data_IF_068635946095
#
_entry.id   IF_068635946095
#
_cell.length_a   1.000
_cell.length_b   1.000
_cell.length_c   1.000
_cell.angle_alpha   90.00
_cell.angle_beta   90.00
_cell.angle_gamma   90.00
#
_symmetry.space_group_name_H-M   'P 1'
#
loop_
_entity.id
_entity.type
_entity.pdbx_description
1 polymer ?
#
# COMPACT_ATOMS: atom_id res chain seq x y z
N UNK A 1 -4.92 -8.90 2.59
CA UNK A 1 -6.28 -9.62 2.89
C UNK A 1 -7.27 -9.08 1.74
N UNK A 2 -7.31 -8.04 2.53
CA UNK A 2 -8.72 -7.47 1.70
C UNK A 2 -9.12 -7.18 0.16
N UNK A 3 -7.62 -6.33 -0.50
CA UNK A 3 -7.34 -6.30 -1.51
C UNK A 3 -7.36 -8.15 -2.48
N UNK A 4 -6.15 -9.20 -2.17
CA UNK A 4 -6.85 -10.31 -2.95
C UNK A 4 -8.10 -10.76 -2.81
N UNK A 5 -9.02 -10.46 -1.72
CA UNK A 5 -10.35 -10.79 -1.73
C UNK A 5 -11.47 -10.35 -2.84
N UNK A 6 -11.28 -8.84 -2.70
CA UNK A 6 -11.83 -8.08 -4.29
C UNK A 6 -11.37 -8.44 -5.77
N UNK A 7 -10.44 -9.25 -5.92
CA UNK A 7 -9.80 -9.71 -7.44
C UNK A 7 -10.58 -10.84 -7.41
N UNK A 8 -10.92 -11.33 -6.14
CA UNK A 8 -11.53 -12.85 -5.91
C UNK A 8 -10.74 -14.17 -5.75
N UNK A 9 -9.72 -13.60 -5.02
CA UNK A 9 -8.33 -14.21 -4.34
C UNK A 9 -8.08 -14.56 -3.73
N UNK A 10 -8.81 -15.05 -2.49
CA UNK A 10 -8.57 -14.87 -1.29
C UNK A 10 -7.06 -15.01 -0.67
N UNK A 11 -6.94 -16.43 -1.05
CA UNK A 11 -5.73 -16.75 -0.54
C UNK A 11 -3.82 -16.02 -1.06
N UNK A 12 -4.42 -15.29 -1.85
CA UNK A 12 -3.24 -14.33 -2.87
C UNK A 12 -2.81 -13.43 -2.43
N UNK A 13 -3.33 -13.24 -0.83
CA UNK A 13 -2.28 -12.05 -0.08
C UNK A 13 -0.70 -11.40 -0.29
N UNK A 14 -0.05 -12.97 -0.55
CA UNK A 14 1.41 -12.50 -0.45
C UNK A 14 1.86 -12.17 -1.73
N UNK A 15 1.07 -12.40 -3.26
CA UNK A 15 1.68 -12.40 -4.17
C UNK A 15 0.98 -11.10 -5.06
N UNK A 16 -0.69 -10.57 -4.05
CA UNK A 16 -0.70 -9.27 -4.23
C UNK A 16 -0.11 -8.12 -3.81
N UNK A 17 0.43 -8.53 -2.31
CA UNK A 17 1.34 -7.80 -2.01
C UNK A 17 2.66 -7.64 -2.55
N UNK A 18 3.86 -8.29 -3.12
CA UNK A 18 4.42 -8.51 -3.79
C UNK A 18 4.36 -7.45 -5.27
N UNK A 19 3.15 -7.48 -5.92
CA UNK A 19 2.54 -6.97 -6.95
C UNK A 19 2.65 -5.19 -6.55
N UNK A 20 1.51 -5.31 -5.65
CA UNK A 20 1.28 -3.76 -5.03
C UNK A 20 3.16 -2.90 -4.85
N UNK A 21 3.68 -3.94 -4.37
CA UNK A 21 5.50 -2.99 -4.06
C UNK A 21 6.22 -2.91 -5.14
N UNK A 22 5.50 -3.83 -6.04
CA UNK A 22 6.57 -3.37 -6.99
C UNK A 22 5.66 -2.48 -8.67
N UNK A 23 4.90 -1.76 -8.07
CA UNK A 23 4.25 -0.80 -8.99
C UNK A 23 5.14 0.38 -9.05
N UNK A 24 5.45 0.49 -10.69
CA UNK A 24 6.63 1.69 -11.00
C UNK A 24 5.95 2.81 -10.67
N UNK A 25 4.44 3.16 -11.03
CA UNK A 25 3.55 4.32 -11.00
C UNK A 25 3.21 4.67 -9.85
N UNK A 26 3.92 4.58 -8.39
CA UNK A 26 3.76 4.94 -7.23
C UNK A 26 2.70 6.34 -7.04
N UNK A 27 2.46 6.84 -6.03
CA UNK A 27 2.13 7.88 -5.63
C UNK A 27 0.45 8.03 -6.49
N UNK A 28 0.82 8.33 -7.82
CA UNK A 28 -0.39 7.84 -9.10
C UNK A 28 -1.41 6.83 -8.38
N UNK A 29 -0.63 5.53 -8.72
CA UNK A 29 -1.71 4.21 -8.37
C UNK A 29 -1.07 4.22 -6.89
N UNK A 30 -2.12 4.58 -5.79
CA UNK A 30 -2.17 4.41 -4.46
C UNK A 30 -1.52 3.40 -3.89
N UNK A 31 -0.82 2.87 -4.40
CA UNK A 31 0.15 1.66 -3.30
C UNK A 31 0.65 2.02 -1.99
N UNK A 32 1.10 3.23 -1.44
CA UNK A 32 1.46 3.66 -0.33
C UNK A 32 -0.03 3.11 0.22
N UNK A 33 -0.72 3.07 0.48
CA UNK A 33 -2.47 3.15 0.95
C UNK A 33 -2.47 1.03 1.40
N UNK A 34 -1.75 0.41 1.01
CA UNK A 34 -1.72 -0.87 1.06
C UNK A 34 -0.90 -1.29 2.23
N UNK A 35 -1.30 -1.34 3.09
CA UNK A 35 -0.72 -2.11 4.39
C UNK A 35 -0.67 -3.77 4.64
N UNK A 36 0.53 -4.16 5.56
CA UNK A 36 0.18 -5.48 6.46
C UNK A 36 -0.58 -5.62 7.05
N UNK A 37 -1.39 -7.38 7.59
CA UNK A 37 -2.73 -7.21 8.40
C UNK A 37 -2.63 -6.44 9.73
N UNK A 38 -1.00 -6.01 10.05
CA UNK A 38 -0.72 -5.68 11.16
C UNK A 38 -1.27 -4.06 11.29
N UNK A 39 -1.14 -3.37 10.32
CA UNK A 39 -0.83 -2.25 9.90
C UNK A 39 0.72 -1.46 9.52
N UNK A 40 1.22 -2.56 9.54
CA UNK A 40 2.79 -2.40 9.22
C UNK A 40 3.14 -1.96 7.56
N UNK A 41 3.84 -0.97 7.79
CA UNK A 41 4.51 -0.26 6.46
C UNK A 41 5.15 -1.54 6.34
N UNK A 42 4.73 -1.97 4.35
CA UNK A 42 5.64 -3.38 4.06
C UNK A 42 5.23 -2.93 2.64
N UNK A 43 6.62 -3.62 1.64
CA UNK A 43 6.80 -3.43 0.30
C UNK A 43 6.14 -2.12 -0.50
N UNK A 44 7.43 -0.96 -0.88
CA UNK A 44 7.09 0.18 -1.54
C UNK A 44 8.02 0.50 -2.66
N UNK A 45 7.84 0.55 -3.98
CA UNK A 45 8.55 0.81 -4.47
C UNK A 45 9.75 1.70 -4.65
N UNK A 46 9.34 3.43 -3.99
CA UNK A 46 9.70 4.17 -4.07
C UNK A 46 10.67 3.89 -2.22
N UNK A 47 10.71 3.31 -1.46
CA UNK A 47 11.14 2.56 -0.45
C UNK A 47 10.11 3.20 0.98
N UNK A 48 10.25 2.82 1.99
CA UNK A 48 9.28 3.01 3.01
C UNK A 48 9.34 4.43 3.65
N UNK A 49 10.10 5.08 3.94
CA UNK A 49 10.60 6.29 4.12
C UNK A 49 9.75 7.30 2.96
N UNK A 50 9.50 7.20 2.25
CA UNK A 50 8.27 8.36 1.06
C UNK A 50 6.97 7.43 0.97
N UNK A 51 6.95 6.08 1.50
CA UNK A 51 5.41 5.40 1.81
C UNK A 51 4.82 6.37 2.93
N UNK A 52 5.75 6.41 4.28
CA UNK A 52 5.70 6.81 5.64
C UNK A 52 5.36 8.49 4.99
N UNK A 53 5.83 9.23 4.41
CA UNK A 53 5.89 10.49 4.52
C UNK A 53 4.49 10.96 3.72
N UNK A 54 4.39 10.20 2.32
CA UNK A 54 2.97 10.61 1.33
C UNK A 54 1.95 10.18 2.46
N UNK A 55 2.19 9.12 3.38
CA UNK A 55 0.45 8.48 4.10
C UNK A 55 0.21 9.66 5.59
N UNK A 56 1.55 10.46 6.17
CA UNK A 56 1.87 11.22 6.88
C UNK A 56 0.79 12.94 6.58
N UNK A 57 1.38 12.95 5.23
CA UNK A 57 0.43 14.39 4.33
C UNK A 57 -0.76 13.75 4.22
N UNK A 58 -1.09 12.88 3.77
CA UNK A 58 -2.63 12.48 3.79
C UNK A 58 -3.25 12.72 4.55
N UNK A 59 -3.07 12.64 6.11
CA UNK A 59 -3.69 12.05 7.35
C UNK A 59 -4.06 14.00 7.60
N UNK A 60 -2.47 14.84 7.22
CA UNK A 60 -2.95 15.74 7.86
C UNK A 60 -3.64 16.70 6.93
N UNK A 61 -4.19 16.66 5.77
CA UNK A 61 -4.95 17.03 4.68
C UNK A 61 -6.41 16.76 5.09
N UNK A 62 -6.46 15.12 5.84
CA UNK A 62 -7.89 15.49 6.01
C UNK A 62 -8.62 15.86 7.48
N UNK A 63 -7.45 16.31 8.36
CA UNK A 63 -7.95 16.90 9.61
C UNK A 63 -7.94 18.29 9.40
N UNK A 64 -7.47 19.22 8.58
CA UNK A 64 -7.69 20.47 8.38
C UNK A 64 -8.89 20.92 7.83
#
# INVERSE_FOLDING_TARGET
SSIAASIGAPSASRAVGAAVGANPMSFVVPCHRALGKSGALTGYHWGLTRKRAILGWEAGQVGS
#
